data_IF_762026233439
#
_entry.id   IF_762026233439
#
_cell.length_a   1.000
_cell.length_b   1.000
_cell.length_c   1.000
_cell.angle_alpha   90.00
_cell.angle_beta   90.00
_cell.angle_gamma   90.00
#
_symmetry.space_group_name_H-M   'P 1'
#
loop_
_entity.id
_entity.type
_entity.pdbx_description
1 polymer ?
#
# COMPACT_ATOMS: atom_id res chain seq x y z
N UNK A 1 -1.54 8.08 3.24
CA UNK A 1 -2.90 7.71 3.61
C UNK A 1 -3.05 7.49 5.07
N UNK A 2 -4.40 7.78 5.45
CA UNK A 2 -4.63 7.27 7.01
C UNK A 2 -5.02 5.81 6.94
N UNK A 3 -3.93 5.33 7.70
CA UNK A 3 -3.87 4.11 7.92
C UNK A 3 -5.48 3.58 8.79
N UNK A 4 -6.24 2.89 8.60
CA UNK A 4 -7.54 2.29 8.99
C UNK A 4 -7.24 1.12 9.31
N UNK A 5 -7.65 0.77 10.52
CA UNK A 5 -6.84 -0.62 10.96
C UNK A 5 -9.12 -1.39 11.37
N UNK A 6 -8.76 -2.65 10.84
CA UNK A 6 -10.05 -3.53 10.65
C UNK A 6 -9.62 -4.66 11.40
N UNK A 7 -10.28 -4.75 12.91
CA UNK A 7 -9.74 -5.48 13.80
C UNK A 7 -10.17 -7.06 13.05
N UNK A 8 -11.51 -6.87 12.49
CA UNK A 8 -12.16 -8.25 12.01
C UNK A 8 -11.58 -8.78 10.53
N UNK A 9 -10.97 -7.98 10.13
CA UNK A 9 -10.38 -8.67 8.84
C UNK A 9 -9.01 -9.87 9.14
N UNK A 10 -8.73 -10.10 8.06
CA UNK A 10 -7.02 -10.89 8.42
C UNK A 10 -6.08 -10.48 7.45
N UNK A 11 -4.60 -10.91 7.27
CA UNK A 11 -3.60 -10.17 6.69
C UNK A 11 -3.42 -8.73 6.08
N UNK A 12 -3.14 -8.40 5.03
CA UNK A 12 -3.48 -7.23 4.64
C UNK A 12 -4.81 -6.23 4.27
N UNK A 13 -5.74 -7.28 4.37
CA UNK A 13 -7.28 -6.69 4.80
C UNK A 13 -7.45 -5.96 5.92
N UNK A 14 -6.80 -6.28 7.23
CA UNK A 14 -7.02 -5.39 7.85
C UNK A 14 -6.28 -3.81 7.98
N UNK A 15 -5.69 -3.05 6.69
CA UNK A 15 -4.93 -2.25 6.96
C UNK A 15 -5.60 -1.75 5.28
N UNK A 16 -5.70 -2.74 4.42
CA UNK A 16 -6.15 -2.39 3.18
C UNK A 16 -7.42 -3.18 2.26
N UNK A 17 -7.93 -2.46 1.37
CA UNK A 17 -8.80 -3.01 0.46
C UNK A 17 -8.33 -3.66 -0.34
N UNK A 18 -8.83 -5.13 -1.35
CA UNK A 18 -8.62 -5.76 -1.75
C UNK A 18 -7.68 -5.13 -3.10
N UNK A 19 -8.42 -4.63 -3.53
CA UNK A 19 -7.73 -3.75 -5.20
C UNK A 19 -6.60 -3.05 -4.42
N UNK A 20 -6.07 -2.86 -2.93
CA UNK A 20 -5.04 -2.03 -3.16
C UNK A 20 -3.96 -3.02 -2.78
N UNK A 21 -4.57 -4.36 -2.03
CA UNK A 21 -3.38 -5.29 -2.22
C UNK A 21 -3.58 -5.84 -3.60
N UNK A 22 -3.83 -6.00 -4.28
CA UNK A 22 -3.78 -6.39 -5.96
C UNK A 22 -2.49 -5.38 -6.47
N UNK A 23 -3.01 -4.40 -5.87
CA UNK A 23 -2.04 -3.25 -6.65
C UNK A 23 -0.58 -3.33 -6.27
N UNK A 24 -0.09 -3.04 -4.79
CA UNK A 24 0.78 -3.75 -4.42
C UNK A 24 1.72 -5.43 -4.89
N UNK A 25 0.59 -6.44 -4.55
CA UNK A 25 1.38 -7.58 -5.57
C UNK A 25 1.99 -7.36 -6.67
N UNK A 26 0.93 -6.73 -7.81
CA UNK A 26 1.50 -6.01 -8.82
C UNK A 26 2.87 -5.52 -9.21
N UNK A 27 3.25 -4.37 -8.09
CA UNK A 27 4.43 -3.63 -7.96
C UNK A 27 5.32 -4.44 -7.93
N UNK A 28 5.11 -5.37 -6.45
CA UNK A 28 5.81 -6.64 -5.81
C UNK A 28 6.40 -7.89 -6.82
N UNK A 29 5.70 -7.65 -7.52
CA UNK A 29 6.19 -8.85 -8.97
C UNK A 29 7.15 -8.54 -10.02
N UNK A 30 7.47 -6.96 -10.16
CA UNK A 30 8.75 -6.74 -11.02
C UNK A 30 9.47 -5.76 -10.01
N UNK A 31 9.92 -5.97 -8.88
CA UNK A 31 10.45 -5.23 -8.07
C UNK A 31 11.66 -3.62 -8.45
N UNK A 32 12.23 -4.48 -9.75
CA UNK A 32 13.21 -3.29 -10.24
C UNK A 32 12.36 -2.06 -11.29
N UNK A 33 10.99 -2.77 -11.99
CA UNK A 33 10.07 -2.15 -13.11
C UNK A 33 9.17 -1.38 -12.71
N UNK A 34 9.87 0.27 -12.58
CA UNK A 34 7.93 1.11 -12.22
C UNK A 34 6.99 1.19 -13.31
N UNK A 35 5.99 1.44 -12.58
CA UNK A 35 5.26 0.82 -13.55
C UNK A 35 3.68 2.40 -13.56
N UNK A 36 3.98 2.12 -14.27
CA UNK A 36 2.43 3.33 -14.82
C UNK A 36 0.92 3.54 -14.08
N UNK A 37 0.23 4.29 -13.75
CA UNK A 37 -1.23 4.00 -13.24
C UNK A 37 -2.14 3.44 -13.83
N UNK A 38 -2.10 3.35 -15.42
CA UNK A 38 -2.66 2.87 -16.42
C UNK A 38 -2.56 1.32 -16.20
N UNK A 39 -1.04 0.43 -16.18
CA UNK A 39 -0.75 -0.45 -16.09
C UNK A 39 -1.41 -1.71 -14.45
N UNK A 40 -0.89 -0.48 -13.50
CA UNK A 40 -1.56 -1.08 -12.62
C UNK A 40 -3.18 -0.91 -12.45
N UNK A 41 -3.80 -0.58 -13.09
CA UNK A 41 -5.18 -0.15 -12.98
C UNK A 41 -5.55 -1.49 -14.03
N UNK A 42 -5.11 -1.65 -15.10
CA UNK A 42 -5.38 -3.03 -15.73
C UNK A 42 -5.36 -3.95 -15.24
N UNK A 43 -3.79 -4.20 -14.27
CA UNK A 43 -3.45 -5.46 -13.67
C UNK A 43 -4.79 -6.15 -12.69
N UNK A 44 -4.75 -4.94 -12.03
CA UNK A 44 -5.67 -4.95 -10.71
C UNK A 44 -7.51 -5.04 -11.38
N UNK A 45 -7.98 -4.76 -12.19
CA UNK A 45 -9.07 -4.96 -12.88
C UNK A 45 -8.97 -6.54 -13.23
N UNK A 46 -7.51 -6.93 -14.22
CA UNK A 46 -8.11 -8.56 -14.57
C UNK A 46 -8.12 -9.59 -12.91
N UNK A 47 -7.39 -8.70 -12.04
CA UNK A 47 -7.04 -9.39 -11.13
C UNK A 47 -8.48 -9.92 -9.76
N UNK A 48 -9.46 -8.68 -9.76
CA UNK A 48 -10.47 -8.78 -9.10
C UNK A 48 -11.64 -9.92 -9.74
N UNK A 49 -11.98 -10.16 -8.63
CA UNK A 49 -13.03 -11.76 -9.05
C UNK A 49 -14.26 -10.88 -9.31
N UNK A 50 -15.34 -12.13 -10.29
CA UNK A 50 -16.55 -11.95 -10.55
C UNK A 50 -16.81 -10.08 -11.28
N UNK A 51 -15.95 -9.20 -12.01
CA UNK A 51 -16.31 -8.48 -12.88
C UNK A 51 -16.08 -7.25 -12.50
N UNK A 52 -15.87 -7.81 -11.00
CA UNK A 52 -15.49 -5.53 -9.95
C UNK A 52 -14.66 -4.98 -10.65
N UNK A 53 -14.80 -3.69 -11.13
CA UNK A 53 -13.85 -3.01 -11.65
C UNK A 53 -13.58 -1.83 -10.44
N UNK A 54 -12.38 -1.70 -10.59
CA UNK A 54 -12.08 -0.45 -9.68
C UNK A 54 -12.00 0.86 -10.33
N UNK A 55 -11.89 1.78 -10.05
CA UNK A 55 -11.63 3.55 -11.18
C UNK A 55 -10.32 3.54 -11.17
N UNK A 56 -9.74 4.33 -12.51
CA UNK A 56 -8.62 4.30 -12.34
C UNK A 56 -7.94 5.45 -11.56
N UNK A 57 -9.61 6.64 -11.30
CA UNK A 57 -9.03 7.59 -10.21
C UNK A 57 -8.38 6.87 -9.18
N UNK A 58 -9.27 6.07 -8.73
CA UNK A 58 -8.95 5.30 -6.86
C UNK A 58 -7.36 4.45 -7.08
N UNK A 59 -7.10 3.80 -8.51
CA UNK A 59 -5.82 3.44 -8.55
C UNK A 59 -4.38 4.56 -8.38
N UNK A 60 -4.98 5.68 -8.80
CA UNK A 60 -4.22 6.78 -9.08
C UNK A 60 -3.85 7.36 -7.49
N UNK A 61 -5.34 7.96 -6.81
CA UNK A 61 -5.25 8.07 -5.45
C UNK A 61 -4.20 7.81 -4.37
N UNK A 62 -4.56 6.23 -4.75
CA UNK A 62 -3.81 5.02 -3.73
C UNK A 62 -2.84 5.02 -3.84
N UNK A 63 -2.02 5.07 -5.49
CA UNK A 63 -0.74 5.21 -5.32
C UNK A 63 -0.02 6.57 -4.80
N UNK A 64 -0.25 7.66 -5.33
CA UNK A 64 -0.21 9.06 -4.80
C UNK A 64 -0.42 8.93 -3.23
N UNK A 65 -0.95 8.44 -3.08
CA UNK A 65 -1.11 8.27 -1.42
C UNK A 65 0.32 7.60 -0.81
N UNK A 66 0.22 6.52 -1.28
CA UNK A 66 1.39 5.56 -1.18
C UNK A 66 2.81 6.58 -1.40
N UNK A 67 2.91 7.04 -2.39
CA UNK A 67 3.78 8.10 -2.44
C UNK A 67 4.14 8.51 -1.03
N UNK A 68 3.16 9.66 -1.13
CA UNK A 68 3.24 10.22 0.47
C UNK A 68 3.51 9.63 1.46
N UNK A 69 3.40 8.45 2.04
CA UNK A 69 3.74 7.88 2.84
C UNK A 69 4.80 7.07 2.78
N UNK A 70 5.76 6.91 1.88
CA UNK A 70 6.99 6.87 1.52
C UNK A 70 7.31 5.11 1.18
N UNK A 71 6.40 4.52 0.97
CA UNK A 71 5.59 3.24 0.70
C UNK A 71 6.44 2.59 -0.76
N UNK A 72 6.11 3.97 -1.81
CA UNK A 72 6.47 4.19 -3.12
C UNK A 72 7.28 5.24 -3.59
N UNK A 73 8.04 5.12 -4.29
CA UNK A 73 9.12 5.69 -5.23
C UNK A 73 8.12 5.84 -6.53
N UNK A 74 8.29 7.13 -7.22
CA UNK A 74 8.25 7.14 -8.55
C UNK A 74 9.24 7.92 -9.53
N UNK A 75 9.08 7.77 -10.62
CA UNK A 75 10.07 8.69 -11.40
C UNK A 75 9.42 9.17 -12.57
N UNK A 76 9.25 9.96 -13.42
CA UNK A 76 9.25 10.64 -14.13
C UNK A 76 9.39 10.57 -15.42
N UNK A 77 8.39 10.08 -16.57
CA UNK A 77 8.63 10.24 -18.05
C UNK A 77 7.75 10.98 -18.79
N UNK A 78 8.02 11.62 -20.23
CA UNK A 78 7.63 12.20 -20.94
C UNK A 78 7.18 11.89 -21.79
N UNK A 79 5.62 12.03 -22.73
CA UNK A 79 4.93 11.53 -23.30
C UNK A 79 4.27 12.38 -24.68
N UNK A 80 3.49 11.93 -25.20
CA UNK A 80 2.72 12.52 -26.07
C UNK A 80 1.44 13.34 -25.37
N UNK A 81 1.21 12.88 -24.07
CA UNK A 81 0.43 13.25 -23.39
C UNK A 81 0.41 14.11 -22.32
N UNK A 82 1.83 14.28 -22.25
CA UNK A 82 2.73 15.18 -20.60
C UNK A 82 3.04 14.22 -20.49
N UNK A 83 3.48 14.51 -18.51
CA UNK A 83 4.27 13.42 -17.76
C UNK A 83 3.42 12.34 -17.39
N UNK A 84 4.04 11.14 -17.22
CA UNK A 84 3.12 9.78 -16.52
C UNK A 84 4.22 9.70 -15.93
N UNK A 85 3.93 9.54 -14.08
CA UNK A 85 4.62 8.69 -12.79
C UNK A 85 4.86 7.04 -13.29
N UNK A 86 6.15 6.60 -13.21
CA UNK A 86 6.02 5.61 -13.26
C UNK A 86 6.82 5.10 -11.35
N UNK A 87 5.49 4.01 -10.91
CA UNK A 87 5.48 3.96 -9.53
C UNK A 87 6.39 2.33 -9.17
N UNK A 88 7.22 2.72 -8.29
CA UNK A 88 8.01 1.28 -7.80
C UNK A 88 8.04 1.04 -6.42
N UNK A 89 7.95 -0.38 -6.07
CA UNK A 89 8.04 -0.21 -4.79
C UNK A 89 8.98 0.57 -4.16
N UNK A 90 8.90 0.78 -3.12
CA UNK A 90 10.19 0.90 -1.99
C UNK A 90 10.08 -0.62 -1.39
N UNK A 91 9.44 -1.20 -0.69
CA UNK A 91 9.92 -2.43 0.52
C UNK A 91 8.88 -3.54 -0.83
N UNK A 92 9.84 -4.22 -0.31
CA UNK A 92 8.97 -5.50 -0.69
C UNK A 92 7.98 -6.32 0.29
N UNK A 93 7.02 -7.21 0.12
CA UNK A 93 6.22 -7.67 0.60
C UNK A 93 5.77 -7.58 2.50
N UNK A 94 7.44 -8.61 2.23
CA UNK A 94 7.65 -8.55 3.90
C UNK A 94 7.94 -7.07 4.65
N UNK A 95 9.05 -6.19 3.88
CA UNK A 95 9.04 -4.87 4.48
C UNK A 95 8.18 -4.14 4.47
N UNK A 96 6.95 -4.32 3.95
CA UNK A 96 5.77 -3.38 3.67
C UNK A 96 5.08 -3.97 5.06
N UNK A 97 4.94 -5.00 5.28
CA UNK A 97 4.40 -5.70 6.70
C UNK A 97 5.01 -5.29 8.01
N UNK A 98 6.11 -5.22 8.04
CA UNK A 98 7.01 -4.63 8.94
C UNK A 98 6.29 -2.86 9.16
N UNK A 99 6.75 -1.99 8.16
CA UNK A 99 6.08 -0.93 7.62
C UNK A 99 4.52 -0.39 8.64
N UNK A 100 3.62 -1.58 7.94
CA UNK A 100 2.48 -1.53 8.86
C UNK A 100 2.89 -1.87 10.48
N UNK A 101 3.50 -2.90 10.77
CA UNK A 101 3.41 -2.95 12.28
C UNK A 101 4.04 -1.76 12.98
N UNK A 102 4.87 -1.56 12.24
CA UNK A 102 6.14 -0.03 12.96
C UNK A 102 5.05 1.21 12.66
N UNK A 103 4.31 1.50 12.03
CA UNK A 103 3.47 2.49 12.13
C UNK A 103 2.45 2.62 13.54
N UNK A 104 1.79 1.50 13.19
CA UNK A 104 0.75 1.07 14.54
C UNK A 104 1.28 1.32 15.82
N UNK A 105 2.47 0.24 16.10
CA UNK A 105 3.17 0.21 17.15
C UNK A 105 3.59 1.78 17.49
N UNK A 106 4.54 1.84 16.82
CA UNK A 106 5.00 3.64 17.67
C UNK A 106 4.23 4.78 17.69
N UNK A 107 2.89 4.58 16.98
CA UNK A 107 1.48 5.26 16.93
C UNK A 107 1.16 5.15 18.32
N UNK A 108 0.45 4.10 18.92
CA UNK A 108 0.51 3.55 20.31
C UNK A 108 1.14 3.96 20.84
N UNK A 109 2.30 3.56 21.00
CA UNK A 109 3.66 4.14 22.45
C UNK A 109 3.75 5.70 22.08
N UNK A 110 3.11 6.16 21.13
CA UNK A 110 3.14 7.87 21.09
C UNK A 110 1.95 8.09 22.37
N UNK A 111 0.62 7.66 21.86
CA UNK A 111 -0.66 8.35 22.35
C UNK A 111 -1.12 7.36 23.35
N UNK A 112 -0.55 6.27 23.54
CA UNK A 112 -0.82 5.13 24.89
C UNK A 112 0.32 4.76 25.67
N UNK A 113 1.49 5.51 25.81
CA UNK A 113 2.67 4.68 25.88
C UNK A 113 2.55 3.65 27.44
N UNK A 114 2.50 3.51 28.50
CA UNK A 114 1.87 2.77 29.68
C UNK A 114 1.48 1.67 28.81
N UNK A 115 0.16 1.88 28.49
CA UNK A 115 -0.79 1.19 28.16
C UNK A 115 -0.22 -0.15 27.36
N UNK A 116 0.91 0.62 26.07
CA UNK A 116 1.28 -0.27 24.97
C UNK A 116 2.20 -0.88 25.37
N UNK A 117 2.95 -0.26 26.30
CA UNK A 117 4.62 -1.02 26.81
C UNK A 117 3.94 -2.20 28.09
N UNK A 118 3.34 -2.18 28.79
CA UNK A 118 2.37 -2.96 29.47
C UNK A 118 2.28 -4.21 28.74
N UNK A 119 1.40 -4.43 27.71
CA UNK A 119 0.49 -4.72 26.77
C UNK A 119 2.01 -5.61 25.92
N UNK A 120 2.87 -4.72 25.36
CA UNK A 120 4.18 -5.70 24.66
C UNK A 120 4.81 -6.85 25.44
N UNK A 121 4.79 -6.37 26.67
CA UNK A 121 5.61 -7.50 27.84
C UNK A 121 5.33 -8.27 28.47
N UNK A 122 3.58 -7.88 28.22
CA UNK A 122 3.10 -9.37 28.56
C UNK A 122 2.76 -10.32 26.97
N UNK A 123 3.25 -10.04 26.19
CA UNK A 123 3.12 -10.93 24.36
C UNK A 123 4.43 -11.36 24.66
N UNK A 124 4.91 -11.16 25.02
CA UNK A 124 6.70 -11.64 25.02
C UNK A 124 6.92 -12.54 26.00
#
# INVERSE_FOLDING_TARGET
MPLKLDVGEEGFNVVLRPYQVEALRYLWASPDDGRSSREVWEAVCDALPDGKSISRASIINTLNALVEDGVLGFHKITGKGGYTRIYKSVYDESGFKQYIVDTVVMKLLREFPDETSKTLQKAI
#
